data_IF_297161538843
#
_entry.id   IF_297161538843
#
_cell.length_a   1.000
_cell.length_b   1.000
_cell.length_c   1.000
_cell.angle_alpha   90.00
_cell.angle_beta   90.00
_cell.angle_gamma   90.00
#
_symmetry.space_group_name_H-M   'P 1'
#
loop_
_entity.id
_entity.type
_entity.pdbx_description
1 polymer ?
#
# COMPACT_ATOMS: atom_id res chain seq x y z
N UNK A 1 -6.43 -16.83 15.80
CA UNK A 1 -7.52 -15.93 15.11
C UNK A 1 -7.18 -14.30 15.08
N UNK A 2 -6.49 -13.76 16.28
CA UNK A 2 -5.95 -12.48 16.33
C UNK A 2 -4.85 -12.08 16.43
N UNK A 3 -3.99 -13.30 15.77
CA UNK A 3 -2.49 -12.79 14.74
C UNK A 3 -3.47 -12.68 13.38
N UNK A 4 -4.40 -13.30 12.59
CA UNK A 4 -4.97 -13.24 10.95
C UNK A 4 -5.64 -11.79 11.25
N UNK A 5 -6.16 -11.14 11.93
CA UNK A 5 -7.15 -10.49 12.36
C UNK A 5 -6.16 -9.00 12.22
N UNK A 6 -5.25 -9.14 13.00
CA UNK A 6 -4.10 -7.93 12.59
C UNK A 6 -3.01 -8.14 11.66
N UNK A 7 -2.73 -9.01 10.86
CA UNK A 7 -2.53 -8.93 9.72
C UNK A 7 -3.03 -8.23 8.29
N UNK A 8 -4.65 -8.76 8.34
CA UNK A 8 -5.86 -8.08 7.89
C UNK A 8 -5.42 -6.77 7.91
N UNK A 9 -5.73 -6.33 9.43
CA UNK A 9 -5.98 -5.05 9.68
C UNK A 9 -4.78 -3.93 9.26
N UNK A 10 -3.01 -4.81 9.26
CA UNK A 10 -2.01 -3.79 8.82
C UNK A 10 -2.13 -3.50 7.65
N UNK A 11 -2.46 -5.12 6.98
CA UNK A 11 -2.38 -4.81 5.06
C UNK A 11 -3.56 -3.90 4.94
N UNK A 12 -4.86 -3.63 5.25
CA UNK A 12 -5.47 -2.97 4.86
C UNK A 12 -5.19 -1.23 5.18
N UNK A 13 -4.60 -0.65 6.34
CA UNK A 13 -4.10 0.45 6.61
C UNK A 13 -2.95 0.95 5.39
N UNK A 14 -2.24 -0.16 5.20
CA UNK A 14 -1.00 0.16 4.10
C UNK A 14 -2.28 0.10 2.49
N UNK A 15 -3.17 -0.40 2.55
CA UNK A 15 -4.02 -0.07 1.14
C UNK A 15 -4.18 1.43 1.07
N UNK A 16 -4.94 1.70 2.41
CA UNK A 16 -5.57 3.15 2.19
C UNK A 16 -4.74 4.14 2.64
N UNK A 17 -3.49 3.81 3.39
CA UNK A 17 -2.06 4.53 3.26
C UNK A 17 -1.80 5.12 2.09
N UNK A 18 -1.84 3.90 0.87
CA UNK A 18 -1.08 4.31 -0.15
C UNK A 18 -1.76 5.05 -0.97
N UNK A 19 -3.14 4.36 -1.02
CA UNK A 19 -4.26 5.10 -1.77
C UNK A 19 -4.23 6.85 -1.52
N UNK A 20 -4.50 6.69 -0.01
CA UNK A 20 -4.51 8.28 0.47
C UNK A 20 -3.00 8.80 -0.38
N UNK A 21 -2.06 8.60 -0.22
CA UNK A 21 -0.66 9.10 -0.81
C UNK A 21 -0.88 9.72 -2.47
N UNK A 22 -1.10 8.69 -3.07
CA UNK A 22 -1.50 9.11 -4.78
C UNK A 22 -2.37 9.90 -4.95
N UNK A 23 -3.80 9.95 -3.92
CA UNK A 23 -4.97 11.13 -4.29
C UNK A 23 -4.84 12.52 -3.87
N UNK A 24 -3.99 12.42 -2.88
CA UNK A 24 -3.50 13.54 -1.89
C UNK A 24 -2.29 14.51 -3.01
N UNK A 25 -1.04 13.32 -3.19
CA UNK A 25 -0.45 14.06 -4.31
C UNK A 25 -0.93 14.11 -5.87
N UNK A 26 -1.52 13.63 -6.43
CA UNK A 26 -2.44 14.22 -7.76
C UNK A 26 -3.41 15.50 -7.33
N UNK A 27 -4.20 15.29 -6.21
CA UNK A 27 -4.81 16.69 -5.92
C UNK A 27 -3.86 17.71 -5.59
N UNK A 28 -2.94 17.86 -4.61
CA UNK A 28 -1.79 19.09 -4.68
C UNK A 28 -0.91 19.47 -5.83
N UNK A 29 -0.84 18.70 -6.50
CA UNK A 29 0.09 19.28 -7.88
C UNK A 29 -1.04 20.10 -8.80
N UNK A 30 -2.40 19.52 -8.89
CA UNK A 30 -3.70 20.02 -9.49
C UNK A 30 -3.86 21.47 -8.42
N UNK A 31 -3.74 21.48 -7.47
CA UNK A 31 -4.42 22.65 -6.96
C UNK A 31 -3.09 23.29 -7.00
N UNK A 32 -1.51 23.48 -7.09
CA UNK A 32 -0.20 24.02 -7.22
C UNK A 32 -0.24 24.55 -8.50
N UNK A 33 -1.17 23.88 -9.78
CA UNK A 33 -1.15 24.48 -11.19
C UNK A 33 -2.18 25.19 -11.61
N UNK A 34 -3.42 24.92 -10.59
CA UNK A 34 -4.76 25.57 -11.37
C UNK A 34 -5.10 26.32 -10.20
N UNK A 35 -3.93 26.51 -8.78
CA UNK A 35 -5.16 27.29 -7.88
C UNK A 35 -6.26 27.08 -6.78
N UNK A 36 -5.96 27.20 -5.64
CA UNK A 36 -7.24 26.80 -4.89
C UNK A 36 -8.62 26.77 -5.74
N UNK A 37 -9.22 28.35 -6.10
CA UNK A 37 -10.13 28.43 -6.86
C UNK A 37 -10.73 27.35 -7.22
N UNK A 38 -9.96 26.38 -8.34
CA UNK A 38 -10.42 24.95 -8.98
C UNK A 38 -11.21 24.03 -8.23
N UNK A 39 -10.59 24.27 -7.33
CA UNK A 39 -11.15 23.40 -5.76
C UNK A 39 -12.80 23.37 -5.89
N UNK A 40 -13.13 24.01 -5.98
CA UNK A 40 -14.84 24.98 -6.09
C UNK A 40 -15.80 24.33 -7.70
N UNK A 41 -14.95 23.90 -8.39
CA UNK A 41 -15.85 24.10 -9.38
C UNK A 41 -15.89 22.56 -9.92
N UNK A 42 -17.42 22.26 -10.60
CA UNK A 42 -17.63 20.84 -11.01
C UNK A 42 -16.57 20.02 -11.86
N UNK A 43 -15.62 20.55 -12.50
CA UNK A 43 -14.61 20.22 -13.26
C UNK A 43 -13.89 19.30 -12.53
N UNK A 44 -13.08 19.66 -11.13
CA UNK A 44 -12.56 19.44 -10.00
C UNK A 44 -12.87 17.48 -9.42
N UNK A 45 -14.09 18.00 -9.43
CA UNK A 45 -14.81 17.15 -8.58
C UNK A 45 -14.88 15.84 -9.70
N UNK A 46 -15.24 15.80 -11.11
CA UNK A 46 -15.15 14.73 -11.93
C UNK A 46 -13.72 14.63 -12.42
N UNK A 47 -12.42 15.36 -12.36
CA UNK A 47 -10.96 14.96 -11.75
C UNK A 47 -10.74 14.13 -10.41
N UNK A 48 -11.20 14.44 -9.38
CA UNK A 48 -11.07 14.15 -8.12
C UNK A 48 -11.86 12.50 -8.42
N UNK A 49 -12.70 11.79 -9.26
CA UNK A 49 -12.95 10.77 -8.89
C UNK A 49 -11.94 9.88 -9.59
N UNK A 50 -11.33 10.53 -10.98
CA UNK A 50 -9.97 9.82 -11.28
C UNK A 50 -9.38 9.50 -10.54
N UNK A 51 -8.77 10.76 -9.39
CA UNK A 51 -7.58 10.00 -9.09
C UNK A 51 -7.82 9.36 -7.90
N UNK A 52 -9.21 9.26 -7.65
CA UNK A 52 -9.72 7.92 -6.33
C UNK A 52 -9.58 6.72 -6.86
N UNK A 53 -9.54 6.52 -8.08
CA UNK A 53 -9.64 5.31 -9.40
C UNK A 53 -8.50 5.15 -9.12
N UNK A 54 -7.44 6.02 -10.03
CA UNK A 54 -6.03 5.64 -9.78
C UNK A 54 -5.01 5.38 -8.63
N UNK A 55 -5.80 5.95 -7.82
CA UNK A 55 -5.46 6.02 -5.86
C UNK A 55 -5.52 4.23 -5.48
N UNK A 56 -6.96 3.96 -5.72
CA UNK A 56 -7.54 2.41 -5.49
C UNK A 56 -6.76 1.53 -6.33
N UNK A 57 -6.07 1.74 -7.68
CA UNK A 57 -5.39 0.94 -8.30
C UNK A 57 -4.40 0.82 -7.79
N UNK A 58 -3.30 1.78 -7.50
CA UNK A 58 -2.05 1.63 -6.82
C UNK A 58 -1.35 1.27 -6.02
N UNK A 59 -3.03 1.80 -4.85
CA UNK A 59 -3.12 0.59 -3.76
C UNK A 59 -3.06 -1.15 -3.68
N UNK A 60 -4.13 -0.92 -5.03
CA UNK A 60 -4.20 -2.52 -5.38
C UNK A 60 -2.61 -3.19 -5.65
N UNK A 61 -2.03 -2.51 -6.45
CA UNK A 61 -0.67 -3.20 -7.19
C UNK A 61 0.28 -3.13 -6.16
N UNK A 62 0.56 -2.34 -5.14
CA UNK A 62 0.91 -2.14 -3.75
C UNK A 62 0.47 -3.36 -3.04
N UNK A 63 -0.33 -3.60 -2.59
CA UNK A 63 -0.94 -4.76 -1.94
C UNK A 63 -0.80 -6.06 -2.28
N UNK A 64 -0.75 -5.92 -3.87
CA UNK A 64 -0.05 -7.10 -4.59
C UNK A 64 1.11 -7.55 -4.59
N UNK A 65 2.17 -6.79 -4.98
CA UNK A 65 3.52 -6.32 -4.72
C UNK A 65 4.03 -7.33 -2.91
N UNK A 66 2.92 -6.38 -1.91
CA UNK A 66 3.53 -7.16 -0.75
C UNK A 66 3.06 -8.13 -0.30
N UNK A 67 2.45 -8.72 -0.70
CA UNK A 67 1.38 -9.84 -0.69
C UNK A 67 2.30 -11.00 -1.72
N UNK A 68 2.74 -10.78 -3.02
CA UNK A 68 4.13 -11.40 -3.38
C UNK A 68 5.52 -11.55 -2.37
N UNK A 69 6.00 -10.72 -2.36
CA UNK A 69 6.96 -10.56 -1.22
C UNK A 69 6.59 -11.46 0.37
N UNK A 70 5.47 -11.23 0.43
CA UNK A 70 5.25 -12.23 1.90
C UNK A 70 5.32 -13.48 1.59
N UNK A 71 4.92 -13.40 0.48
CA UNK A 71 4.60 -15.31 -0.63
C UNK A 71 6.19 -16.29 -0.42
N UNK A 72 6.74 -14.91 -1.01
CA UNK A 72 8.21 -15.40 -1.71
C UNK A 72 9.58 -15.56 -0.37
N UNK A 73 9.10 -14.30 0.67
CA UNK A 73 9.97 -14.87 2.12
C UNK A 73 9.02 -15.84 2.76
N UNK A 74 8.00 -16.15 2.51
CA UNK A 74 7.37 -17.72 3.31
C UNK A 74 8.53 -18.98 2.40
N UNK A 75 8.38 -18.78 1.00
CA UNK A 75 9.56 -19.58 0.20
C UNK A 75 10.81 -19.83 0.40
N UNK A 76 10.91 -18.73 0.42
CA UNK A 76 12.73 -18.61 1.27
C UNK A 76 12.93 -18.95 2.36
N UNK A 77 12.05 -18.91 3.26
CA UNK A 77 11.90 -19.73 4.63
C UNK A 77 11.35 -21.30 4.66
N UNK A 78 11.77 -22.35 3.39
CA UNK A 78 11.64 -23.79 3.70
C UNK A 78 12.87 -24.01 4.75
N UNK A 79 12.70 -25.09 5.02
CA UNK A 79 13.32 -25.55 6.75
C UNK A 79 14.61 -26.29 6.13
N UNK A 80 15.82 -25.18 6.00
CA UNK A 80 17.15 -25.23 5.43
C UNK A 80 17.96 -24.75 6.22
N UNK A 81 18.08 -23.48 6.98
CA UNK A 81 18.72 -22.83 7.53
C UNK A 81 18.70 -22.55 8.75
N UNK A 82 18.86 -23.24 9.90
CA UNK A 82 19.48 -23.77 10.35
C UNK A 82 20.58 -24.04 11.03
N UNK A 83 21.78 -23.28 10.70
CA UNK A 83 23.15 -23.85 11.98
C UNK A 83 23.87 -23.09 12.73
N UNK A 84 22.83 -22.10 13.29
CA UNK A 84 23.35 -20.95 14.49
C UNK A 84 22.72 -21.59 15.80
N UNK A 85 22.04 -22.78 16.15
CA UNK A 85 21.40 -22.99 17.21
C UNK A 85 21.46 -24.25 17.92
N UNK A 86 23.16 -25.11 17.41
CA UNK A 86 23.31 -26.64 17.74
C UNK A 86 24.11 -26.30 18.80
N UNK A 87 23.65 -26.64 20.22
CA UNK A 87 24.32 -26.58 21.06
C UNK A 87 25.20 -27.89 21.42
N UNK A 88 25.53 -28.40 20.16
CA UNK A 88 26.78 -29.94 19.90
C UNK A 88 27.87 -29.16 18.91
N UNK A 89 27.97 -28.01 18.90
CA UNK A 89 29.17 -27.19 18.08
C UNK A 89 30.11 -26.92 19.18
N UNK A 90 30.31 -26.66 20.32
CA UNK A 90 30.95 -26.32 21.25
C UNK A 90 30.74 -27.00 22.69
#
# INVERSE_FOLDING_TARGET
MMNLIRHTFFFMLQFVGAALVVVSGCVAVTLYHRGMPYSQTPEFHATLLIYIKAGVAAGALFCLILLCYHLTRKTLQEPGDTPWNNPDNI
#
